data_IF_421596527790
#
_entry.id   IF_421596527790
#
_cell.length_a   1.000
_cell.length_b   1.000
_cell.length_c   1.000
_cell.angle_alpha   90.00
_cell.angle_beta   90.00
_cell.angle_gamma   90.00
#
_symmetry.space_group_name_H-M   'P 1'
#
loop_
_entity.id
_entity.type
_entity.pdbx_description
1 polymer ?
#
# COMPACT_ATOMS: atom_id res chain seq x y z
N UNK A 1 1.94 16.43 -4.81
CA UNK A 1 1.95 15.32 -5.40
C UNK A 1 2.25 14.44 -4.79
N UNK A 2 1.45 13.31 -5.94
CA UNK A 2 1.09 11.92 -5.77
C UNK A 2 1.93 11.19 -6.24
N UNK A 3 3.17 11.18 -5.89
CA UNK A 3 4.36 10.15 -6.11
C UNK A 3 4.23 8.43 -5.40
N UNK A 4 3.76 7.82 -6.05
CA UNK A 4 3.30 6.14 -5.65
C UNK A 4 4.47 5.33 -6.24
N UNK A 5 5.40 4.87 -5.15
CA UNK A 5 6.35 4.04 -5.64
C UNK A 5 6.18 2.51 -6.73
N UNK A 6 5.36 1.71 -6.48
CA UNK A 6 4.62 0.79 -6.97
C UNK A 6 3.66 0.69 -8.04
N UNK A 7 3.20 0.80 -8.71
CA UNK A 7 1.91 0.46 -9.45
C UNK A 7 1.32 -0.70 -10.09
N UNK A 8 0.50 -1.49 -10.11
CA UNK A 8 -0.29 -2.48 -11.20
C UNK A 8 -1.09 -2.31 -11.14
N UNK A 9 -1.88 -3.09 -12.28
CA UNK A 9 -3.14 -2.54 -12.31
C UNK A 9 -3.66 -4.11 -13.34
N UNK A 10 -5.03 -4.61 -12.73
CA UNK A 10 -5.73 -5.46 -13.09
C UNK A 10 -7.14 -5.67 -14.06
N UNK A 11 -7.45 -5.09 -14.99
CA UNK A 11 -8.39 -4.55 -15.56
C UNK A 11 -9.07 -5.66 -15.82
N UNK A 12 -8.85 -7.00 -15.60
CA UNK A 12 -10.23 -7.62 -15.58
C UNK A 12 -10.74 -7.94 -14.40
N UNK A 13 -9.68 -7.82 -13.51
CA UNK A 13 -10.87 -7.82 -11.45
C UNK A 13 -11.14 -6.95 -11.20
N UNK A 14 -10.22 -5.48 -12.13
CA UNK A 14 -10.58 -4.25 -11.50
C UNK A 14 -10.15 -4.02 -10.54
N UNK A 15 -8.94 -4.11 -10.27
CA UNK A 15 -8.22 -4.27 -9.23
C UNK A 15 -6.73 -3.29 -9.20
N UNK A 16 -6.48 -2.51 -8.24
CA UNK A 16 -5.33 -1.36 -8.51
C UNK A 16 -4.15 -2.03 -7.45
N UNK A 17 -3.20 -1.93 -7.65
CA UNK A 17 -2.15 -2.21 -6.44
C UNK A 17 -1.16 -0.81 -6.47
N UNK A 18 -0.98 -0.82 -4.98
CA UNK A 18 0.03 1.04 -5.06
C UNK A 18 0.83 0.21 -4.02
N UNK A 19 2.21 0.48 -3.73
CA UNK A 19 2.93 0.25 -2.92
C UNK A 19 3.94 1.04 -2.73
N UNK A 20 4.54 0.99 -1.30
CA UNK A 20 4.99 1.68 -0.77
C UNK A 20 6.27 1.26 -0.44
N UNK A 21 7.68 1.81 -0.65
CA UNK A 21 8.82 1.16 -0.15
C UNK A 21 9.45 1.97 0.83
N UNK A 22 9.45 1.12 1.87
CA UNK A 22 10.55 2.28 3.08
C UNK A 22 11.72 0.80 3.49
N UNK A 23 12.96 0.88 2.94
CA UNK A 23 14.70 0.71 3.02
C UNK A 23 15.31 1.25 3.98
N UNK A 24 14.77 1.53 4.99
CA UNK A 24 15.15 2.37 6.46
C UNK A 24 15.73 1.42 7.61
N UNK A 25 15.93 2.12 8.41
CA UNK A 25 16.56 0.85 9.88
C UNK A 25 15.15 0.85 10.67
N UNK A 26 14.16 1.51 10.44
CA UNK A 26 12.99 1.58 11.57
C UNK A 26 12.11 1.26 10.97
N UNK A 27 11.07 -0.16 11.71
CA UNK A 27 9.75 -0.64 11.31
C UNK A 27 8.64 0.04 11.25
N UNK A 28 8.39 0.00 9.70
CA UNK A 28 6.97 0.37 9.23
C UNK A 28 6.08 1.05 9.83
N UNK A 29 5.34 1.96 10.26
CA UNK A 29 4.47 2.01 11.06
C UNK A 29 3.20 2.37 10.44
N UNK A 30 1.83 2.41 11.15
CA UNK A 30 0.71 2.53 10.68
C UNK A 30 0.06 4.03 9.77
N UNK A 31 1.64 5.02 10.28
CA UNK A 31 1.06 6.50 9.85
C UNK A 31 1.65 6.46 8.08
N UNK A 32 2.80 5.56 7.56
CA UNK A 32 3.03 5.17 6.44
C UNK A 32 2.24 4.41 5.75
N UNK A 33 1.24 3.66 6.13
CA UNK A 33 -0.24 3.32 5.30
C UNK A 33 -1.31 4.03 5.30
N UNK A 34 -1.48 4.78 6.44
CA UNK A 34 -2.18 6.35 6.20
C UNK A 34 -1.79 7.15 5.34
N UNK A 35 -0.46 7.49 4.89
CA UNK A 35 -0.26 8.51 4.01
C UNK A 35 -0.62 7.88 2.95
N UNK A 36 -0.08 6.14 2.72
CA UNK A 36 -0.24 5.74 0.69
C UNK A 36 -1.97 5.80 0.66
N UNK A 37 -2.69 5.63 1.70
CA UNK A 37 -3.72 5.71 1.04
C UNK A 37 -4.93 6.76 1.02
N UNK A 38 -3.88 7.92 1.60
CA UNK A 38 -4.32 9.29 1.08
C UNK A 38 -3.75 9.75 -0.12
N UNK A 39 -2.91 9.19 -0.57
CA UNK A 39 -1.97 9.49 -1.53
C UNK A 39 -3.00 9.30 -3.13
N UNK A 40 -3.40 8.15 -2.36
CA UNK A 40 -4.39 6.90 -4.08
C UNK A 40 -5.77 7.67 -3.87
N UNK A 41 -6.00 8.14 -2.78
CA UNK A 41 -7.62 8.35 -2.95
C UNK A 41 -7.87 10.08 -3.07
N UNK A 42 -6.31 10.92 -3.27
CA UNK A 42 -6.46 12.10 -3.51
C UNK A 42 -5.98 12.49 -4.96
N UNK A 43 -5.65 11.50 -5.51
CA UNK A 43 -5.11 11.42 -6.95
C UNK A 43 -6.35 11.51 -7.92
N UNK A 44 -6.88 12.61 -8.24
CA UNK A 44 -7.54 12.97 -9.61
C UNK A 44 -7.11 11.72 -10.79
N UNK A 45 -6.20 11.25 -11.26
CA UNK A 45 -5.59 11.12 -12.18
C UNK A 45 -5.85 9.56 -12.22
N UNK A 46 -6.00 8.78 -10.53
CA UNK A 46 -6.17 7.06 -10.80
C UNK A 46 -7.47 7.07 -9.90
N UNK A 47 -8.31 8.49 -9.56
CA UNK A 47 -9.95 8.29 -9.91
C UNK A 47 -10.27 8.27 -11.25
N UNK A 48 -9.88 8.86 -12.12
CA UNK A 48 -10.49 9.35 -13.62
C UNK A 48 -10.01 7.67 -14.39
N UNK A 49 -8.77 7.72 -14.15
CA UNK A 49 -8.24 6.28 -14.75
C UNK A 49 -8.72 4.71 -14.73
N UNK A 50 -9.23 4.94 -13.84
CA UNK A 50 -9.87 3.67 -12.49
C UNK A 50 -10.90 3.40 -11.99
N UNK A 51 -12.42 4.00 -12.47
CA UNK A 51 -12.98 4.40 -11.70
C UNK A 51 -13.75 2.60 -11.29
N UNK A 52 -13.99 2.89 -9.90
CA UNK A 52 -14.61 1.73 -9.38
C UNK A 52 -13.74 0.67 -9.23
N UNK A 53 -12.18 1.02 -9.12
CA UNK A 53 -11.72 -0.12 -8.93
C UNK A 53 -11.35 -0.52 -7.54
N UNK A 54 -10.97 -1.56 -7.19
CA UNK A 54 -10.31 -2.41 -5.75
C UNK A 54 -9.03 -1.96 -5.45
N UNK A 55 -8.97 -1.03 -4.61
CA UNK A 55 -7.30 -0.56 -3.93
C UNK A 55 -6.74 -1.91 -3.01
N UNK A 56 -5.84 -2.16 -3.61
CA UNK A 56 -5.03 -3.04 -2.97
C UNK A 56 -3.58 -2.16 -2.45
N UNK A 57 -3.33 -2.05 -0.96
CA UNK A 57 -2.23 -1.26 -0.66
C UNK A 57 -1.45 -2.40 -0.19
N UNK A 58 0.64 -2.02 -0.86
CA UNK A 58 1.20 -3.07 -0.29
C UNK A 58 2.75 -1.85 -0.21
N UNK A 59 2.81 -2.25 1.39
CA UNK A 59 3.96 -1.39 2.09
C UNK A 59 5.03 -2.80 2.57
N UNK A 60 6.44 -2.03 1.63
CA UNK A 60 7.98 -3.35 1.98
C UNK A 60 8.45 -2.45 2.75
N UNK A 61 8.94 -3.39 3.67
CA UNK A 61 9.94 -2.95 4.66
C UNK A 61 11.33 -3.79 4.70
N UNK A 62 12.47 -3.01 4.55
CA UNK A 62 13.75 -3.64 5.17
C UNK A 62 13.19 -4.71 6.65
N UNK A 63 13.38 -3.28 7.52
CA UNK A 63 13.26 -4.04 9.00
C UNK A 63 12.31 -4.04 10.00
N UNK A 64 11.13 -4.53 9.04
CA UNK A 64 10.08 -5.14 9.27
C UNK A 64 8.44 -3.57 10.07
N UNK A 65 7.76 -4.38 10.46
CA UNK A 65 6.72 -3.18 10.96
C UNK A 65 6.41 -3.40 12.44
N UNK A 66 6.01 -2.64 13.01
CA UNK A 66 5.03 -1.98 14.15
C UNK A 66 4.40 -2.90 14.42
N UNK A 67 3.98 -3.05 15.92
CA UNK A 67 2.54 -3.89 16.34
C UNK A 67 1.52 -3.20 15.90
N UNK A 68 1.57 -1.79 15.83
CA UNK A 68 0.09 -1.22 15.47
C UNK A 68 0.36 -1.44 13.94
N UNK A 69 0.60 -1.25 13.00
CA UNK A 69 0.77 -1.59 11.44
C UNK A 69 0.31 -2.82 11.52
N UNK A 70 0.63 -4.14 11.89
CA UNK A 70 0.47 -5.40 12.11
C UNK A 70 -1.02 -5.39 12.32
N UNK A 71 -1.41 -4.63 13.41
CA UNK A 71 -3.10 -4.68 14.07
C UNK A 71 -3.54 -3.97 13.01
N UNK A 72 -3.12 -3.01 12.27
CA UNK A 72 -4.16 -2.70 11.28
C UNK A 72 -4.26 -2.89 10.28
N UNK A 73 -3.46 -4.14 9.85
CA UNK A 73 -3.19 -5.12 8.35
C UNK A 73 -4.28 -6.33 9.24
N UNK A 74 -4.27 -6.27 10.01
CA UNK A 74 -4.79 -7.74 10.35
C UNK A 74 -6.44 -7.74 10.29
N UNK A 75 -6.90 -9.09 9.56
CA UNK A 75 -8.29 -9.27 8.85
C UNK A 75 -8.71 -7.84 7.68
N UNK A 76 -7.48 -7.83 7.17
CA UNK A 76 -7.91 -6.61 6.05
C UNK A 76 -7.38 -7.42 4.97
N UNK A 77 -8.26 -7.56 3.67
CA UNK A 77 -7.85 -7.85 2.53
C UNK A 77 -7.12 -7.46 1.40
N UNK A 78 -6.85 -6.24 1.65
CA UNK A 78 -6.38 -5.09 1.14
C UNK A 78 -5.47 -4.43 1.46
N UNK A 79 -4.47 -4.77 2.03
CA UNK A 79 -3.77 -4.39 3.12
C UNK A 79 -2.40 -6.01 2.71
N UNK A 80 -1.39 -5.76 2.35
CA UNK A 80 -0.21 -6.68 1.83
C UNK A 80 0.89 -6.17 2.66
N UNK A 81 1.77 -6.49 3.51
CA UNK A 81 3.01 -6.16 4.07
C UNK A 81 3.68 -7.17 3.54
N UNK A 82 4.74 -6.71 3.36
CA UNK A 82 6.23 -7.22 2.78
C UNK A 82 7.84 -6.98 3.35
N UNK A 83 7.99 -8.01 3.93
CA UNK A 83 9.35 -7.86 4.84
C UNK A 83 10.76 -8.24 3.74
N UNK A 84 11.42 -7.31 3.00
CA UNK A 84 12.00 -8.15 2.26
C UNK A 84 11.26 -8.83 1.08
N UNK A 85 11.72 -10.02 0.94
CA UNK A 85 11.15 -11.22 0.49
C UNK A 85 9.98 -12.55 0.88
N UNK A 86 9.40 -11.99 1.60
CA UNK A 86 8.69 -12.21 2.15
C UNK A 86 7.10 -11.84 2.79
N UNK A 87 6.15 -12.04 2.73
CA UNK A 87 4.76 -12.01 2.97
C UNK A 87 4.58 -12.25 3.80
N UNK A 88 3.82 -11.36 5.31
CA UNK A 88 3.48 -11.59 6.24
C UNK A 88 1.92 -11.68 6.44
#
# INVERSE_FOLDING_TARGET
DTEIDVMAVDHQKKQMFAGECKYHNKPVDATVYYELEVKVKKSAELRTAFPGYKVLYGLFSKSGFTQRMLDQAEGRDDILLIQENHIL
#
